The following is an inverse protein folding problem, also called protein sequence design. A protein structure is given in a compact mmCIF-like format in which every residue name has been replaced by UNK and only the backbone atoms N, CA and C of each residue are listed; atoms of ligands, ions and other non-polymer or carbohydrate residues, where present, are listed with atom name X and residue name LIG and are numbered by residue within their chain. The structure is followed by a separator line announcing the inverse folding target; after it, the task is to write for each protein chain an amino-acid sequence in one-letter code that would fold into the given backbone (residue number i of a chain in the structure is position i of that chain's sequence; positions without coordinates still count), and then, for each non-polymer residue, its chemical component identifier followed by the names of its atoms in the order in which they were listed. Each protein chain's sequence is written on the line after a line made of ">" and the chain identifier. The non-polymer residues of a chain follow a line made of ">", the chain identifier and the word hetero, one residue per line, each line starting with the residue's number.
data_IF_571203681328
#
_entry.id   IF_571203681328
#
_cell.length_a   1.000
_cell.length_b   1.000
_cell.length_c   1.000
_cell.angle_alpha   90.00
_cell.angle_beta   90.00
_cell.angle_gamma   90.00
#
_symmetry.space_group_name_H-M   'P 1'
#
loop_
_entity.id
_entity.type
_entity.pdbx_description
1 polymer ?
#
# COMPACT_ATOMS: atom_id res chain seq x y z
N UNK A 1 -1.59 -36.62 -13.37
CA UNK A 1 -2.21 -36.20 -12.16
C UNK A 1 -1.12 -34.97 -11.61
N UNK A 2 -1.73 -33.66 -11.57
CA UNK A 2 -1.00 -32.80 -11.25
C UNK A 2 -1.01 -32.49 -9.93
N UNK A 3 0.18 -32.77 -9.67
CA UNK A 3 -0.04 -32.18 -8.17
C UNK A 3 0.02 -30.48 -8.03
N UNK A 4 -0.67 -30.14 -7.15
CA UNK A 4 -1.20 -28.65 -7.06
C UNK A 4 0.23 -28.27 -5.81
N UNK A 5 1.69 -27.74 -6.64
CA UNK A 5 2.62 -26.85 -5.91
C UNK A 5 1.25 -26.20 -5.05
N UNK A 6 0.89 -26.32 -3.83
CA UNK A 6 0.44 -25.40 -2.70
C UNK A 6 1.66 -24.38 -2.27
N UNK A 7 1.82 -23.52 -2.61
CA UNK A 7 2.56 -22.59 -2.13
C UNK A 7 2.43 -22.60 -1.14
N UNK A 8 3.60 -22.95 -0.05
CA UNK A 8 3.24 -23.29 1.19
C UNK A 8 3.55 -21.73 1.83
N UNK A 9 2.61 -21.13 2.42
CA UNK A 9 2.53 -19.50 3.20
C UNK A 9 3.65 -19.94 4.04
N UNK A 10 4.61 -18.62 3.86
CA UNK A 10 5.79 -18.56 5.08
C UNK A 10 5.01 -18.64 6.78
N UNK A 11 5.76 -19.02 7.53
CA UNK A 11 5.14 -18.80 8.97
C UNK A 11 5.20 -17.37 9.46
N UNK A 12 4.75 -16.47 10.09
CA UNK A 12 4.22 -15.56 10.58
C UNK A 12 4.27 -15.66 12.43
N UNK A 13 5.03 -14.31 13.10
CA UNK A 13 4.61 -14.02 14.75
C UNK A 13 3.38 -13.91 14.22
N UNK A 14 2.97 -13.56 15.50
CA UNK A 14 1.58 -13.07 16.14
C UNK A 14 1.56 -11.69 16.00
N UNK A 15 2.70 -10.81 15.94
CA UNK A 15 2.96 -9.94 16.22
C UNK A 15 2.89 -9.12 14.52
N UNK A 16 3.80 -10.17 13.68
CA UNK A 16 3.44 -9.98 12.43
C UNK A 16 1.86 -10.03 11.79
N UNK A 17 1.06 -11.18 12.15
CA UNK A 17 -0.04 -11.50 12.15
C UNK A 17 -0.93 -10.26 12.50
N UNK A 18 -0.53 -9.68 13.40
CA UNK A 18 -1.74 -8.26 13.82
C UNK A 18 -1.08 -6.67 13.33
N UNK A 19 0.34 -6.89 13.13
CA UNK A 19 0.39 -5.75 11.72
C UNK A 19 0.36 -5.98 10.46
N UNK A 20 -0.11 -6.86 10.25
CA UNK A 20 -1.06 -7.64 8.96
C UNK A 20 -2.28 -7.20 8.85
N UNK A 21 -3.21 -7.40 9.68
CA UNK A 21 -4.39 -6.96 9.87
C UNK A 21 -4.55 -5.94 10.32
N UNK A 22 -3.26 -4.58 10.75
CA UNK A 22 -3.49 -3.56 11.20
C UNK A 22 -3.28 -2.74 9.63
N UNK A 23 -2.41 -3.21 8.67
CA UNK A 23 -2.12 -2.63 7.42
C UNK A 23 -3.40 -2.64 6.83
N UNK A 24 -4.12 -3.84 6.65
CA UNK A 24 -5.06 -4.04 5.84
C UNK A 24 -6.37 -3.41 6.61
N UNK A 25 -6.44 -2.89 8.10
CA UNK A 25 -7.68 -2.05 8.04
C UNK A 25 -7.11 -0.49 7.51
N UNK A 26 -6.13 -0.03 7.76
CA UNK A 26 -5.59 1.15 7.60
C UNK A 26 -6.18 1.34 6.00
N UNK A 27 -5.44 0.37 4.93
CA UNK A 27 -5.53 0.46 3.64
C UNK A 27 -7.42 0.51 3.12
N UNK A 28 -8.57 -0.21 3.84
CA UNK A 28 -9.59 -0.17 3.84
C UNK A 28 -9.97 1.26 4.20
N UNK A 29 -9.59 1.62 5.16
CA UNK A 29 -10.02 3.06 5.80
C UNK A 29 -9.42 4.46 4.90
N UNK A 30 -8.27 4.12 4.38
CA UNK A 30 -7.62 5.40 3.45
C UNK A 30 -8.72 5.07 1.96
N UNK A 31 -8.79 3.69 1.44
CA UNK A 31 -9.41 3.66 0.54
C UNK A 31 -11.15 4.12 0.31
N UNK A 32 -11.51 3.96 1.76
CA UNK A 32 -12.65 4.74 1.88
C UNK A 32 -12.75 6.49 1.55
N UNK A 33 -12.09 6.39 2.34
CA UNK A 33 -11.86 8.05 2.24
C UNK A 33 -11.32 8.55 0.82
N UNK A 34 -10.35 7.70 0.10
CA UNK A 34 -10.68 8.25 -1.25
C UNK A 34 -11.78 8.29 -2.09
N UNK A 35 -12.70 7.53 -1.75
CA UNK A 35 -14.10 7.91 -2.52
C UNK A 35 -15.16 8.78 -1.75
N UNK A 36 -14.54 9.28 -0.67
CA UNK A 36 -15.54 10.19 0.01
C UNK A 36 -14.79 11.68 0.69
N UNK A 37 -14.62 11.77 1.30
CA UNK A 37 -14.35 12.96 2.39
C UNK A 37 -12.96 13.29 2.29
N UNK A 38 -12.01 12.86 1.59
CA UNK A 38 -10.96 13.11 1.40
C UNK A 38 -10.27 13.18 -0.23
N UNK A 39 -11.49 12.51 -0.97
CA UNK A 39 -11.49 12.49 -2.82
C UNK A 39 -10.08 14.05 -2.96
N UNK A 40 -10.96 15.46 -2.89
CA UNK A 40 -10.33 16.67 -3.45
C UNK A 40 -8.76 16.70 -3.09
N UNK A 41 -8.51 16.25 -1.52
CA UNK A 41 -7.39 16.48 -1.12
C UNK A 41 -6.24 15.27 -2.17
N UNK A 42 -6.99 14.24 -2.37
CA UNK A 42 -5.91 13.25 -3.00
C UNK A 42 -5.51 13.54 -4.56
N UNK A 43 -6.28 14.10 -5.15
CA UNK A 43 -5.79 14.65 -6.22
C UNK A 43 -4.56 15.25 -6.11
N UNK A 44 -4.18 16.59 -5.20
CA UNK A 44 -2.86 17.12 -5.10
C UNK A 44 -1.57 16.03 -5.19
N UNK A 45 -1.70 14.82 -4.90
CA UNK A 45 -0.77 13.53 -5.20
C UNK A 45 -0.74 13.28 -6.36
N UNK A 46 -1.54 12.80 -7.74
CA UNK A 46 -1.47 12.70 -8.99
C UNK A 46 -0.85 13.73 -9.60
N UNK A 47 0.73 13.21 -10.14
CA UNK A 47 1.06 13.75 -11.24
C UNK A 47 0.34 14.07 -12.18
N UNK A 48 1.48 15.74 -12.66
CA UNK A 48 0.41 15.94 -14.33
C UNK A 48 0.80 15.26 -15.38
N UNK A 49 1.77 14.41 -15.32
CA UNK A 49 2.09 13.87 -16.65
C UNK A 49 1.78 12.43 -16.59
N UNK A 50 0.61 11.97 -15.80
CA UNK A 50 -0.35 10.98 -15.94
C UNK A 50 -1.61 11.39 -16.84
N UNK A 51 -1.57 10.58 -17.69
CA UNK A 51 -2.36 10.76 -18.57
C UNK A 51 -4.14 10.27 -18.46
N UNK A 52 -4.43 10.17 -17.29
CA UNK A 52 -6.02 10.08 -16.81
C UNK A 52 -6.53 11.07 -16.32
N UNK A 53 -7.56 11.07 -15.91
CA UNK A 53 -8.50 12.39 -14.82
C UNK A 53 -8.33 12.03 -13.48
N UNK A 54 -7.43 13.38 -12.83
CA UNK A 54 -7.02 12.74 -11.56
C UNK A 54 -8.17 12.02 -10.32
N UNK A 55 -9.52 12.82 -10.63
CA UNK A 55 -10.47 12.28 -10.11
C UNK A 55 -10.45 10.70 -10.23
N UNK A 56 -10.57 10.12 -11.25
CA UNK A 56 -10.43 8.81 -11.85
C UNK A 56 -9.22 8.01 -10.99
N UNK A 57 -8.03 8.69 -11.30
CA UNK A 57 -7.21 7.79 -10.59
C UNK A 57 -6.86 8.15 -9.14
N UNK A 58 -7.82 8.65 -8.39
CA UNK A 58 -7.80 9.25 -6.84
C UNK A 58 -9.03 7.86 -6.28
N UNK A 59 -10.24 7.54 -7.43
CA UNK A 59 -11.34 6.72 -7.12
C UNK A 59 -10.84 4.93 -7.51
N UNK A 60 -9.91 4.88 -8.23
CA UNK A 60 -9.54 3.95 -8.92
C UNK A 60 -8.85 3.55 -7.71
N UNK A 61 -7.85 3.77 -7.00
CA UNK A 61 -6.40 3.78 -6.19
C UNK A 61 -7.36 3.13 -4.95
N UNK A 62 -8.44 4.35 -4.66
CA UNK A 62 -9.34 3.66 -3.52
C UNK A 62 -9.99 2.42 -3.54
N UNK A 63 -10.37 1.76 -4.75
CA UNK A 63 -11.10 1.00 -4.71
C UNK A 63 -10.20 -0.45 -4.79
N UNK A 64 -8.74 -0.23 -5.02
CA UNK A 64 -7.56 -0.77 -5.30
C UNK A 64 -7.16 -0.99 -3.92
N UNK A 65 -7.06 -0.15 -3.06
CA UNK A 65 -6.95 -0.08 -1.43
C UNK A 65 -7.54 -0.87 -0.40
N UNK A 66 -9.04 -0.57 -0.71
CA UNK A 66 -9.88 -1.51 -0.31
C UNK A 66 -10.47 -2.71 -0.57
N UNK A 67 -9.81 -3.29 -1.68
CA UNK A 67 -9.58 -4.81 -2.07
C UNK A 67 -8.37 -5.48 -1.44
N UNK A 68 -7.29 -4.89 -1.75
CA UNK A 68 -5.93 -4.98 -1.18
C UNK A 68 -6.02 -5.50 0.26
N UNK A 69 -6.47 -4.11 0.88
CA UNK A 69 -7.28 -4.27 2.60
C UNK A 69 -7.60 -5.25 2.84
N UNK A 70 -8.97 -5.71 2.35
CA UNK A 70 -9.58 -6.53 2.78
C UNK A 70 -8.83 -8.05 2.34
N UNK A 71 -8.00 -8.28 1.61
CA UNK A 71 -7.48 -9.25 1.07
C UNK A 71 -5.98 -9.83 2.34
N UNK A 72 -5.49 -8.44 2.59
CA UNK A 72 -5.10 -8.38 3.70
C UNK A 72 -5.51 -9.34 4.82
N UNK A 73 -6.70 -8.73 5.51
CA UNK A 73 -7.30 -9.43 6.39
C UNK A 73 -7.81 -10.58 6.26
N UNK A 74 -9.03 -10.84 5.47
CA UNK A 74 -9.64 -12.05 5.06
C UNK A 74 -8.88 -13.16 4.67
N UNK A 75 -7.95 -12.54 3.93
CA UNK A 75 -6.84 -14.06 3.22
C UNK A 75 -5.48 -14.62 3.79
N UNK A 76 -5.68 -15.04 4.60
CA UNK A 76 -4.36 -15.33 5.59
C UNK A 76 -3.58 -16.34 4.71
N UNK A 77 -4.28 -17.14 4.05
CA UNK A 77 -3.10 -18.50 2.97
C UNK A 77 -2.79 -17.51 1.96
N UNK A 78 -3.26 -16.34 1.61
CA UNK A 78 -2.31 -15.94 0.51
C UNK A 78 -1.47 -14.72 0.86
N UNK A 79 -1.59 -14.83 2.24
CA UNK A 79 -0.50 -13.37 3.02
C UNK A 79 0.77 -12.86 2.36
N UNK A 80 1.54 -13.62 1.67
CA UNK A 80 2.89 -13.45 0.92
C UNK A 80 2.33 -12.85 -0.30
N UNK A 81 1.93 -12.98 -1.35
CA UNK A 81 0.84 -12.50 -2.42
C UNK A 81 0.32 -11.27 -2.09
N UNK A 82 -0.17 -11.29 -1.38
CA UNK A 82 -0.69 -9.67 -0.60
C UNK A 82 0.14 -8.72 -0.21
N UNK A 83 1.12 -9.16 0.43
CA UNK A 83 2.15 -8.91 0.98
C UNK A 83 2.89 -7.46 -0.53
N UNK A 84 3.36 -8.58 -1.24
CA UNK A 84 4.23 -8.16 -2.55
C UNK A 84 3.25 -7.09 -3.34
N UNK A 85 2.19 -7.64 -3.13
CA UNK A 85 1.02 -6.50 -3.92
C UNK A 85 0.68 -5.15 -3.57
N UNK A 86 0.76 -5.33 -2.04
CA UNK A 86 0.69 -4.27 -1.28
C UNK A 86 2.44 -3.35 -1.13
N UNK A 87 3.17 -4.31 -1.13
CA UNK A 87 4.29 -3.19 -1.51
C UNK A 87 4.72 -2.64 -3.10
N UNK A 88 4.32 -3.39 -3.88
CA UNK A 88 4.11 -2.95 -5.59
C UNK A 88 3.78 -2.14 -5.28
N UNK A 89 2.50 -1.89 -4.97
CA UNK A 89 1.59 -0.91 -4.70
C UNK A 89 1.47 0.72 -3.91
N UNK A 90 2.30 0.25 -2.73
CA UNK A 90 3.06 1.45 -1.94
C UNK A 90 3.96 2.17 -3.09
N UNK A 91 5.31 1.52 -3.75
CA UNK A 91 5.73 1.77 -4.71
C UNK A 91 5.05 2.26 -5.91
N UNK A 92 4.66 1.92 -6.51
CA UNK A 92 3.56 2.76 -7.82
C UNK A 92 3.33 4.27 -7.37
N UNK A 93 2.58 4.42 -6.18
CA UNK A 93 2.21 5.90 -5.61
C UNK A 93 3.33 6.68 -4.99
N UNK A 94 4.45 6.09 -5.16
CA UNK A 94 5.29 7.02 -4.75
C UNK A 94 5.73 8.20 -5.21
N UNK A 95 5.83 7.73 -7.01
CA UNK A 95 5.78 9.26 -7.29
C UNK A 95 4.53 10.24 -7.45
N UNK A 96 3.78 9.88 -6.85
CA UNK A 96 2.46 11.08 -6.73
C UNK A 96 3.24 12.09 -5.19
N UNK A 97 3.59 11.39 -4.68
CA UNK A 97 4.63 11.89 -2.95
C UNK A 97 5.37 12.62 -3.55
N UNK A 98 6.30 12.60 -4.47
CA UNK A 98 7.27 12.71 -5.31
C UNK A 98 6.81 14.24 -5.90
N UNK A 99 5.95 14.27 -6.75
CA UNK A 99 5.46 14.94 -7.14
C UNK A 99 4.61 16.66 -5.82
N UNK A 100 3.74 15.91 -5.33
CA UNK A 100 3.03 16.74 -4.41
C UNK A 100 4.64 17.51 -3.40
N UNK A 101 5.97 16.85 -2.93
CA UNK A 101 7.27 17.96 -2.50
C UNK A 101 7.70 18.34 -3.64
N UNK A 102 7.92 18.23 -4.62
CA UNK A 102 8.52 19.04 -5.94
C UNK A 102 7.60 20.02 -6.46
N UNK A 103 6.62 20.07 -6.50
CA UNK A 103 5.63 21.01 -6.69
C UNK A 103 4.64 21.54 -5.60
N UNK A 104 5.10 21.73 -4.60
CA UNK A 104 5.17 21.89 -3.32
C UNK A 104 3.39 22.24 -2.99
N UNK A 105 3.05 21.45 -3.26
CA UNK A 105 1.20 20.82 -3.31
C UNK A 105 0.89 20.94 -1.76
N UNK A 106 0.04 21.70 -1.33
CA UNK A 106 -0.60 21.96 -0.07
C UNK A 106 -1.36 20.54 -0.06
N UNK A 107 -1.70 20.04 0.70
CA UNK A 107 -2.36 18.74 1.28
C UNK A 107 -2.45 18.43 2.30
N UNK A 108 -3.45 17.59 2.86
CA UNK A 108 -3.79 17.49 4.10
C UNK A 108 -2.72 17.94 5.19
N UNK A 109 -2.60 19.04 5.46
CA UNK A 109 -1.87 19.84 6.15
C UNK A 109 -0.33 19.62 5.45
N UNK A 110 0.18 19.05 4.91
CA UNK A 110 1.15 19.16 4.53
C UNK A 110 1.68 20.25 3.48
N UNK A 111 1.76 21.52 4.62
CA UNK A 111 1.72 23.09 4.14
C UNK A 111 3.30 23.81 3.58
N UNK A 112 4.64 22.50 4.35
CA UNK A 112 5.66 22.66 4.51
C UNK A 112 6.71 21.67 4.06
N UNK A 113 7.97 22.12 3.63
CA UNK A 113 8.50 20.91 2.67
C UNK A 113 9.17 20.49 3.60
N UNK A 114 9.16 20.58 4.69
CA UNK A 114 10.11 19.61 6.02
C UNK A 114 8.86 18.78 6.04
N UNK A 115 7.65 19.03 5.98
CA UNK A 115 6.18 18.07 6.39
C UNK A 115 6.22 17.05 5.27
N UNK A 116 6.13 17.72 3.93
CA UNK A 116 6.08 16.86 2.47
C UNK A 116 7.20 16.00 2.25
N UNK A 117 8.53 16.39 2.84
CA UNK A 117 9.72 15.72 2.93
C UNK A 117 9.43 14.74 3.80
N UNK A 118 8.83 14.73 5.19
CA UNK A 118 8.54 13.91 5.97
C UNK A 118 7.76 12.76 5.64
N UNK A 119 6.36 12.71 4.54
CA UNK A 119 5.89 11.95 3.97
C UNK A 119 6.68 11.30 3.06
N UNK A 120 7.97 11.41 2.24
CA UNK A 120 8.13 10.28 1.24
C UNK A 120 8.64 9.52 1.55
N UNK A 121 9.25 9.79 3.67
CA UNK A 121 10.26 8.84 4.19
C UNK A 121 9.22 7.40 4.75
N UNK A 122 7.64 8.44 4.60
CA UNK A 122 6.81 6.98 5.52
C UNK A 122 6.32 6.53 3.90
N UNK A 123 6.94 6.40 3.06
CA UNK A 123 6.16 5.74 1.71
C UNK A 123 6.98 4.15 2.11
N UNK A 124 8.19 4.41 1.64
CA UNK A 124 9.52 2.82 2.31
C UNK A 124 9.23 2.30 3.52
N UNK A 125 8.68 3.01 4.24
CA UNK A 125 8.10 2.36 5.82
C UNK A 125 6.88 1.15 5.83
N UNK A 126 6.21 2.15 4.50
CA UNK A 126 5.13 1.29 4.13
C UNK A 126 5.12 -0.14 3.67
N UNK A 127 6.18 -0.09 2.54
CA UNK A 127 6.75 -0.93 1.95
C UNK A 127 7.27 -2.30 2.78
N UNK A 128 7.83 -2.16 3.83
CA UNK A 128 8.91 -2.68 5.03
C UNK A 128 7.50 -3.15 5.45
N UNK A 129 6.82 -2.48 6.21
CA UNK A 129 5.28 -2.69 6.74
C UNK A 129 4.81 -4.35 6.03
N UNK A 130 4.38 -4.07 4.88
CA UNK A 130 3.96 -4.71 3.84
C UNK A 130 4.59 -6.08 3.34
N UNK A 131 6.04 -6.22 3.38
CA UNK A 131 6.72 -7.13 3.26
C UNK A 131 7.04 -7.93 4.62
N UNK A 132 7.65 -7.38 5.48
CA UNK A 132 7.66 -8.02 7.07
C UNK A 132 6.77 -8.32 7.24
N UNK A 133 5.06 -7.95 7.33
CA UNK A 133 4.24 -8.30 8.31
C UNK A 133 3.54 -9.69 7.40
N UNK A 134 4.02 -9.92 6.06
CA UNK A 134 3.63 -10.87 5.54
C UNK A 134 4.58 -11.83 4.76
N UNK A 135 6.16 -12.11 5.51
CA UNK A 135 6.85 -12.02 5.42
C UNK A 135 7.43 -12.73 3.39
N UNK A 136 6.60 -11.34 2.64
CA UNK A 136 6.99 -11.81 1.42
C UNK A 136 8.10 -11.84 0.79
N UNK A 137 8.98 -10.86 1.36
CA UNK A 137 10.83 -10.69 1.32
C UNK A 137 11.08 -12.10 1.54
N UNK A 138 10.85 -12.87 2.29
CA UNK A 138 11.79 -14.38 2.63
C UNK A 138 11.33 -15.07 1.57
N UNK A 139 13.06 -15.85 0.95
CA UNK A 139 13.08 -16.74 0.61
C UNK A 139 12.64 -17.67 0.86
N UNK A 140 12.01 -18.98 1.13
CA UNK A 140 12.56 -20.20 1.49
C UNK A 140 13.59 -20.75 1.39
N UNK A 141 14.28 -20.65 2.52
CA UNK A 141 15.78 -21.97 1.64
C UNK A 141 14.93 -23.16 1.71
N UNK A 142 15.25 -24.11 0.96
CA UNK A 142 14.96 -25.52 0.49
C UNK A 142 15.44 -25.99 1.99
N UNK A 143 15.05 -26.85 2.75
CA UNK A 143 15.23 -27.90 3.67
C UNK A 143 16.68 -28.83 3.28
N UNK A 144 17.64 -28.89 3.23
CA UNK A 144 18.18 -29.70 2.99
C UNK A 144 18.15 -30.98 3.95
#
# INVERSE_FOLDING_TARGET
>A
MVQQIEAIEPDTSNAQDAARIALGLMLMTAGTSHLTFAREPFKAQVPTWVPLDPDTVVLESGVAEIALGAALVFFPKKKALFGRIAGAFFTCIFPGNIAQYTHRRNSFGLDTDGKRLARLFFQPALVAWALWSTEASSRKRPHD
#
